data_IF_470905667985
#
_entry.id   IF_470905667985
#
_cell.length_a   1.000
_cell.length_b   1.000
_cell.length_c   1.000
_cell.angle_alpha   90.00
_cell.angle_beta   90.00
_cell.angle_gamma   90.00
#
_symmetry.space_group_name_H-M   'P 1'
#
loop_
_entity.id
_entity.type
_entity.pdbx_description
1 polymer ?
#
# COMPACT_ATOMS: atom_id res chain seq x y z
N UNK A 1 -49.27 20.86 -19.51
CA UNK A 1 -47.65 21.94 -18.67
C UNK A 1 -46.64 21.45 -17.81
N UNK A 2 -45.62 21.21 -18.63
CA UNK A 2 -44.12 20.73 -18.26
C UNK A 2 -43.65 21.87 -17.13
N UNK A 3 -43.56 21.25 -15.81
CA UNK A 3 -42.60 22.62 -15.12
C UNK A 3 -40.99 22.28 -15.13
N UNK A 4 -40.38 23.37 -15.75
CA UNK A 4 -38.84 22.95 -15.16
C UNK A 4 -38.47 23.84 -14.27
N UNK A 5 -38.10 23.43 -13.30
CA UNK A 5 -37.09 24.48 -12.13
C UNK A 5 -35.61 24.48 -12.70
N UNK A 6 -35.61 25.39 -13.69
CA UNK A 6 -33.89 26.24 -13.60
C UNK A 6 -33.20 26.21 -12.30
N UNK A 7 -31.99 25.96 -11.90
CA UNK A 7 -31.29 26.61 -11.11
C UNK A 7 -30.67 27.53 -11.65
N UNK A 8 -30.21 28.85 -10.76
CA UNK A 8 -29.60 29.89 -11.34
C UNK A 8 -28.21 29.97 -10.23
N UNK A 9 -26.95 30.08 -10.59
CA UNK A 9 -25.71 30.19 -10.04
C UNK A 9 -25.77 31.41 -10.10
N UNK A 10 -25.68 32.38 -8.80
CA UNK A 10 -24.91 33.51 -9.05
C UNK A 10 -23.99 33.83 -7.92
N UNK A 11 -22.56 33.90 -8.42
CA UNK A 11 -21.18 34.32 -7.39
C UNK A 11 -21.34 35.04 -6.81
N UNK A 12 -20.89 35.03 -5.11
CA UNK A 12 -20.62 35.94 -4.44
C UNK A 12 -19.88 36.10 -3.99
N UNK A 13 -19.04 37.60 -4.74
CA UNK A 13 -17.63 37.79 -4.41
C UNK A 13 -17.23 38.64 -2.83
N UNK A 14 -16.02 38.02 -2.42
CA UNK A 14 -15.47 38.71 -1.28
C UNK A 14 -16.32 40.38 -0.42
N UNK A 15 -15.94 40.04 0.71
CA UNK A 15 -15.92 40.95 2.00
C UNK A 15 -14.56 41.09 2.60
N UNK A 16 -13.55 41.92 2.94
CA UNK A 16 -12.43 41.94 3.59
C UNK A 16 -12.75 42.38 4.97
N UNK A 17 -11.82 41.47 6.06
CA UNK A 17 -11.66 42.07 7.10
C UNK A 17 -12.15 42.82 8.58
N UNK A 18 -12.37 41.93 9.81
CA UNK A 18 -12.26 42.63 10.66
C UNK A 18 -11.21 42.41 11.79
N UNK A 19 -10.54 42.82 12.94
CA UNK A 19 -9.30 42.41 13.41
C UNK A 19 -9.34 42.32 14.48
N UNK A 20 -8.88 40.93 15.28
CA UNK A 20 -9.07 41.37 16.62
C UNK A 20 -7.89 40.56 17.32
N UNK A 21 -6.64 40.74 17.95
CA UNK A 21 -6.03 40.43 18.85
C UNK A 21 -5.93 38.88 19.88
N UNK A 22 -5.47 38.13 19.72
CA UNK A 22 -5.18 37.54 21.28
C UNK A 22 -4.35 36.48 20.88
N UNK A 23 -2.68 36.62 21.74
CA UNK A 23 -1.69 36.16 21.97
C UNK A 23 -1.33 35.00 21.73
N UNK A 24 0.27 34.82 21.14
CA UNK A 24 0.56 34.26 20.42
C UNK A 24 1.37 32.76 21.89
N UNK A 25 0.48 31.50 21.61
CA UNK A 25 1.05 30.57 22.72
C UNK A 25 2.31 29.83 21.71
N UNK A 26 3.68 29.80 21.93
CA UNK A 26 4.67 29.24 21.23
C UNK A 26 4.36 28.34 21.92
N UNK A 27 4.43 26.90 21.17
CA UNK A 27 4.86 25.13 21.51
C UNK A 27 6.08 25.37 20.46
N UNK A 28 7.14 25.37 21.31
CA UNK A 28 8.44 24.66 20.99
C UNK A 28 8.51 22.87 20.31
N UNK A 29 8.24 22.74 19.11
CA UNK A 29 8.52 21.54 18.69
C UNK A 29 10.39 21.33 17.22
N UNK A 30 11.05 20.52 18.32
CA UNK A 30 12.01 20.40 17.88
C UNK A 30 12.22 19.32 16.89
N UNK A 31 12.23 19.64 15.45
CA UNK A 31 12.46 18.65 14.35
C UNK A 31 12.82 19.05 12.81
N UNK A 32 12.74 20.90 12.78
CA UNK A 32 13.21 21.46 11.65
C UNK A 32 14.56 21.50 11.07
N UNK A 33 15.35 20.83 11.43
CA UNK A 33 17.03 20.14 10.98
C UNK A 33 17.01 18.95 10.22
N UNK A 34 15.83 18.18 10.34
CA UNK A 34 16.11 16.99 9.50
C UNK A 34 15.49 16.97 7.89
N UNK A 35 14.82 18.35 7.48
CA UNK A 35 14.07 18.75 6.25
C UNK A 35 15.11 18.69 4.90
N UNK A 36 15.92 19.07 5.01
CA UNK A 36 17.13 19.70 3.87
C UNK A 36 18.32 18.94 3.98
N UNK A 37 18.23 17.76 3.08
CA UNK A 37 19.34 16.93 2.31
C UNK A 37 19.30 16.16 1.83
N UNK A 38 18.02 15.97 0.66
CA UNK A 38 17.82 15.42 -0.36
C UNK A 38 16.73 15.94 -1.40
N UNK A 39 18.12 17.28 -2.37
CA UNK A 39 17.90 17.35 -3.12
C UNK A 39 19.07 16.59 -3.75
N UNK A 40 19.53 16.55 -5.37
CA UNK A 40 20.23 16.14 -5.83
C UNK A 40 20.45 14.14 -5.91
N UNK A 41 20.44 13.89 -6.41
CA UNK A 41 21.29 12.35 -7.39
C UNK A 41 20.65 12.71 -8.60
N UNK A 42 21.79 13.10 -9.65
CA UNK A 42 21.59 13.36 -11.31
C UNK A 42 22.01 11.96 -11.42
N UNK A 43 21.59 11.71 -12.42
CA UNK A 43 21.98 10.08 -13.43
C UNK A 43 23.30 10.43 -13.82
N UNK A 44 24.33 10.24 -13.37
CA UNK A 44 25.84 10.36 -14.24
C UNK A 44 26.71 9.53 -12.98
N UNK A 45 26.77 8.41 -13.64
CA UNK A 45 28.23 7.37 -12.83
C UNK A 45 28.37 6.35 -13.43
N UNK A 46 28.37 5.23 -14.42
CA UNK A 46 28.34 3.97 -14.52
C UNK A 46 29.14 3.65 -15.32
N UNK A 47 30.18 4.63 -15.89
CA UNK A 47 31.05 4.11 -15.87
C UNK A 47 32.60 3.89 -15.34
N UNK A 48 32.68 2.72 -15.05
CA UNK A 48 34.39 2.32 -14.32
C UNK A 48 34.01 0.94 -13.85
N UNK A 49 34.02 -0.25 -14.20
CA UNK A 49 34.60 -1.84 -13.85
C UNK A 49 34.98 -2.34 -14.77
N UNK A 50 35.90 -1.97 -15.73
CA UNK A 50 36.31 -2.95 -16.60
C UNK A 50 38.34 -2.81 -16.32
N UNK A 51 38.60 -2.95 -15.42
CA UNK A 51 39.87 -3.25 -15.73
C UNK A 51 40.86 -4.02 -14.53
N UNK A 52 40.84 -5.32 -14.47
CA UNK A 52 41.98 -5.90 -14.14
C UNK A 52 41.73 -7.75 -14.19
N UNK A 53 42.87 -8.21 -14.61
CA UNK A 53 43.35 -9.60 -14.27
C UNK A 53 42.88 -10.98 -15.00
N UNK A 54 43.79 -11.46 -16.02
CA UNK A 54 43.80 -12.32 -17.00
C UNK A 54 44.37 -14.16 -16.38
N UNK A 55 43.86 -14.49 -16.87
CA UNK A 55 44.47 -16.00 -16.67
C UNK A 55 44.74 -16.81 -15.51
N UNK A 56 44.32 -18.34 -15.23
CA UNK A 56 44.53 -19.36 -16.72
C UNK A 56 44.16 -20.83 -16.42
N UNK A 57 43.23 -21.55 -16.91
CA UNK A 57 42.65 -22.71 -16.84
C UNK A 57 43.62 -24.04 -17.43
N UNK A 58 43.72 -25.12 -16.53
CA UNK A 58 43.14 -26.29 -17.49
C UNK A 58 42.69 -27.60 -17.34
N UNK A 59 41.92 -28.29 -17.91
CA UNK A 59 40.88 -28.92 -18.48
C UNK A 59 40.35 -30.33 -17.87
N UNK A 60 39.34 -30.69 -18.09
CA UNK A 60 38.88 -31.83 -18.50
C UNK A 60 38.18 -32.78 -17.07
N UNK A 61 36.59 -33.09 -17.47
CA UNK A 61 36.08 -33.94 -18.60
C UNK A 61 34.87 -33.86 -17.96
N UNK A 62 33.36 -34.10 -18.93
CA UNK A 62 32.44 -34.27 -19.29
C UNK A 62 31.42 -34.73 -18.36
N UNK A 63 29.84 -34.04 -18.20
CA UNK A 63 29.10 -33.82 -18.92
C UNK A 63 27.18 -33.55 -18.29
N UNK A 64 26.95 -32.26 -18.67
CA UNK A 64 25.34 -32.43 -18.82
C UNK A 64 24.65 -32.43 -17.30
N UNK A 65 23.86 -30.74 -16.72
CA UNK A 65 22.48 -30.62 -16.64
C UNK A 65 22.53 -29.24 -16.82
N UNK A 66 21.51 -28.94 -17.74
CA UNK A 66 20.86 -27.78 -17.94
C UNK A 66 19.69 -26.83 -17.53
N UNK A 67 19.74 -26.75 -16.06
CA UNK A 67 18.87 -26.70 -15.35
C UNK A 67 19.09 -24.64 -14.97
N UNK A 68 17.35 -24.60 -15.95
CA UNK A 68 17.12 -23.16 -15.57
C UNK A 68 17.77 -21.76 -14.88
N UNK A 69 18.19 -20.91 -16.27
CA UNK A 69 18.31 -19.61 -16.05
C UNK A 69 16.93 -19.21 -15.27
N UNK A 70 16.56 -19.10 -14.21
CA UNK A 70 15.83 -18.46 -13.28
C UNK A 70 16.05 -16.99 -13.72
N UNK A 71 14.93 -16.53 -14.58
CA UNK A 71 14.71 -15.21 -14.98
C UNK A 71 14.73 -14.23 -13.03
N UNK A 72 15.67 -14.25 -12.59
CA UNK A 72 15.98 -13.59 -12.05
C UNK A 72 14.99 -11.81 -11.56
N UNK A 73 13.28 -11.96 -11.60
CA UNK A 73 12.45 -10.90 -11.48
C UNK A 73 13.29 -9.77 -10.16
N UNK A 74 13.98 -8.63 -10.63
CA UNK A 74 14.11 -8.23 -9.58
C UNK A 74 12.57 -7.28 -9.28
N UNK A 75 12.28 -6.85 -7.94
CA UNK A 75 11.26 -6.52 -7.52
C UNK A 75 11.59 -5.02 -7.25
N UNK A 76 10.92 -4.10 -7.65
CA UNK A 76 11.02 -2.82 -7.22
C UNK A 76 9.71 -2.35 -6.51
N UNK A 77 9.65 -1.58 -5.56
CA UNK A 77 8.70 -0.66 -5.03
C UNK A 77 8.65 0.22 -4.76
N UNK A 78 7.36 0.76 -5.10
CA UNK A 78 6.84 2.20 -5.63
C UNK A 78 5.97 2.72 -3.41
N UNK A 79 6.57 3.11 -2.80
CA UNK A 79 5.55 3.79 -1.62
C UNK A 79 4.69 4.27 -1.89
N UNK A 80 3.94 4.53 -0.45
CA UNK A 80 2.50 5.81 -0.58
C UNK A 80 1.98 5.99 -2.16
N UNK A 81 1.98 4.67 -2.86
CA UNK A 81 0.80 4.51 -3.85
C UNK A 81 -0.17 4.27 -4.09
N UNK A 82 -1.35 5.16 -4.76
CA UNK A 82 -2.87 4.97 -4.44
C UNK A 82 -3.08 3.95 -5.34
N UNK A 83 -4.10 2.76 -4.61
CA UNK A 83 -4.09 1.51 -4.83
C UNK A 83 -5.88 1.40 -6.11
N UNK A 84 -4.78 1.64 -7.35
CA UNK A 84 -5.28 1.31 -8.56
C UNK A 84 -5.42 -0.14 -9.04
N UNK A 85 -6.66 -0.23 -9.33
CA UNK A 85 -6.83 -1.69 -9.82
C UNK A 85 -6.15 -2.39 -10.90
N UNK A 86 -5.65 -3.92 -10.86
CA UNK A 86 -4.90 -3.99 -11.41
C UNK A 86 -3.20 -4.29 -11.45
N UNK A 87 -3.44 -3.41 -9.91
CA UNK A 87 -1.47 -3.59 -9.14
C UNK A 87 -1.49 -4.31 -8.16
N UNK A 88 -0.65 -5.44 -7.87
CA UNK A 88 -0.17 -5.54 -6.75
C UNK A 88 0.31 -4.81 -5.74
N UNK A 89 -0.11 -4.84 -4.65
CA UNK A 89 0.05 -4.07 -3.08
C UNK A 89 0.55 -4.83 -2.10
N UNK A 90 1.65 -4.48 -1.11
CA UNK A 90 1.46 -4.62 0.36
C UNK A 90 0.74 -3.71 1.15
N UNK A 91 0.08 -3.98 1.70
CA UNK A 91 -0.61 -3.52 2.55
C UNK A 91 -0.22 -3.28 4.29
N UNK A 92 0.34 -2.01 4.75
CA UNK A 92 1.40 -1.54 5.34
C UNK A 92 0.95 -0.88 6.78
N UNK A 93 0.86 -1.30 7.56
CA UNK A 93 0.69 -0.77 9.08
C UNK A 93 2.29 -0.39 9.10
N UNK A 94 2.05 1.21 8.86
CA UNK A 94 3.41 2.32 9.11
C UNK A 94 4.21 2.43 10.88
N UNK A 95 2.90 1.97 11.67
CA UNK A 95 3.32 1.90 13.00
C UNK A 95 4.24 1.12 13.67
N UNK A 96 4.03 -0.13 12.99
CA UNK A 96 4.72 -1.31 14.02
C UNK A 96 5.74 -1.79 12.51
N UNK A 97 5.55 -1.23 11.33
CA UNK A 97 6.33 -1.82 10.01
C UNK A 97 5.80 -3.14 10.00
N UNK A 98 4.77 -3.12 9.69
CA UNK A 98 4.59 -4.83 9.18
C UNK A 98 3.07 -5.33 8.33
N UNK A 99 3.48 -5.98 7.41
CA UNK A 99 2.43 -5.96 6.57
C UNK A 99 1.50 -7.10 6.56
N UNK A 100 0.35 -6.81 6.47
CA UNK A 100 -0.97 -7.90 6.31
C UNK A 100 -0.20 -8.91 5.61
N UNK A 101 -0.80 -9.86 5.90
CA UNK A 101 -0.70 -11.07 5.31
C UNK A 101 -1.41 -12.20 5.29
N UNK A 102 -1.48 -13.41 4.38
CA UNK A 102 -2.51 -14.35 4.83
C UNK A 102 -2.33 -15.85 4.56
N UNK A 103 -2.22 -16.41 5.50
CA UNK A 103 -1.79 -18.18 5.56
C UNK A 103 -3.25 -18.87 5.63
N UNK A 104 -3.67 -19.27 4.86
CA UNK A 104 -4.64 -20.54 4.57
C UNK A 104 -5.60 -19.87 5.36
N UNK A 105 -5.81 -18.52 4.80
CA UNK A 105 -7.02 -17.64 4.58
C UNK A 105 -7.37 -16.99 6.01
N UNK A 106 -6.26 -17.29 6.88
CA UNK A 106 -6.11 -16.25 8.05
C UNK A 106 -5.29 -15.09 7.99
N UNK A 107 -5.61 -14.03 8.33
CA UNK A 107 -4.99 -12.72 8.41
C UNK A 107 -3.80 -12.81 9.25
N UNK A 108 -2.59 -11.92 9.23
CA UNK A 108 -2.21 -11.64 10.56
C UNK A 108 -1.13 -10.15 10.00
N UNK A 109 -0.37 -10.27 10.82
CA UNK A 109 0.82 -9.03 10.70
C UNK A 109 1.74 -9.41 10.82
N UNK A 110 3.04 -9.22 10.30
CA UNK A 110 4.00 -9.91 10.28
C UNK A 110 5.08 -8.32 9.83
N UNK A 111 6.50 -8.72 10.38
CA UNK A 111 7.37 -7.86 10.09
C UNK A 111 8.05 -7.91 8.83
N UNK A 112 7.87 -7.08 7.79
CA UNK A 112 8.46 -6.76 6.03
C UNK A 112 9.67 -5.65 6.34
N UNK A 113 10.34 -6.38 5.40
CA UNK A 113 11.99 -5.46 4.75
C UNK A 113 11.79 -5.45 3.35
N UNK A 114 11.32 -4.15 2.99
CA UNK A 114 10.94 -3.83 1.54
C UNK A 114 12.55 -3.41 1.04
N UNK A 115 13.73 -4.05 1.42
CA UNK A 115 14.85 -3.96 0.85
C UNK A 115 14.99 -5.08 0.18
N UNK A 116 14.35 -6.20 0.53
CA UNK A 116 14.83 -7.72 -0.14
C UNK A 116 14.47 -7.66 -1.31
N UNK A 117 15.22 -8.61 -2.05
CA UNK A 117 14.69 -8.77 -3.27
C UNK A 117 13.90 -9.87 -3.71
N UNK A 118 13.10 -10.39 -2.69
CA UNK A 118 12.36 -10.78 -2.60
C UNK A 118 11.02 -10.90 -1.31
N UNK A 119 10.08 -10.53 -1.91
CA UNK A 119 8.68 -10.06 -0.66
C UNK A 119 7.54 -11.66 -1.02
N UNK A 120 7.54 -12.23 -0.08
CA UNK A 120 6.48 -13.72 0.08
C UNK A 120 4.90 -13.00 -0.32
N UNK A 121 4.54 -13.89 -1.66
CA UNK A 121 3.33 -13.40 -2.04
C UNK A 121 2.18 -13.63 -1.19
N UNK A 122 2.49 -14.14 0.20
CA UNK A 122 1.43 -13.91 1.25
C UNK A 122 1.43 -12.54 2.04
N UNK A 123 2.16 -12.00 1.54
CA UNK A 123 1.67 -10.52 2.04
C UNK A 123 1.85 -9.50 0.64
N UNK A 124 1.67 -10.44 -0.63
CA UNK A 124 1.26 -9.70 -1.78
C UNK A 124 -0.36 -9.63 -1.85
N UNK A 125 -0.92 -8.28 -2.28
CA UNK A 125 -2.42 -8.06 -2.54
C UNK A 125 -2.84 -7.62 -3.52
N UNK A 126 -3.55 -8.53 -5.01
CA UNK A 126 -3.89 -7.85 -6.03
C UNK A 126 -5.16 -6.88 -5.97
N UNK A 127 -4.90 -6.38 -6.31
CA UNK A 127 -5.94 -4.55 -6.60
C UNK A 127 -7.36 -5.58 -7.65
N UNK A 128 -8.14 -4.88 -6.87
CA UNK A 128 -9.24 -5.40 -7.86
C UNK A 128 -10.25 -4.08 -8.06
N UNK A 129 -11.34 -3.87 -8.96
CA UNK A 129 -12.30 -2.71 -8.41
C UNK A 129 -13.43 -3.39 -8.89
N UNK A 130 -14.21 -3.31 -8.45
CA UNK A 130 -16.06 -3.54 -8.75
C UNK A 130 -17.41 -3.15 -8.26
N UNK A 131 -17.96 -2.15 -8.93
CA UNK A 131 -19.06 -1.59 -8.19
C UNK A 131 -18.45 -0.36 -7.62
N UNK A 132 -17.74 0.08 -8.24
CA UNK A 132 -16.97 1.39 -7.41
C UNK A 132 -16.41 1.00 -5.92
N UNK A 133 -16.68 -0.19 -5.25
CA UNK A 133 -15.34 -0.43 -4.53
C UNK A 133 -14.12 -1.08 -5.00
N UNK A 134 -13.30 -1.10 -4.05
CA UNK A 134 -11.75 -1.91 -3.76
C UNK A 134 -11.75 -3.50 -3.12
N UNK A 135 -10.98 -4.16 -4.07
CA UNK A 135 -11.13 -5.67 -3.39
C UNK A 135 -9.56 -6.14 -3.26
N UNK A 136 -8.81 -6.84 -2.34
CA UNK A 136 -7.86 -7.05 -2.59
C UNK A 136 -7.91 -8.70 -2.33
N UNK A 137 -7.42 -9.42 -3.62
CA UNK A 137 -7.10 -10.80 -3.63
C UNK A 137 -5.49 -10.66 -3.20
N UNK A 138 -5.12 -12.04 -2.05
CA UNK A 138 -3.76 -12.24 -1.94
C UNK A 138 -3.63 -13.29 -3.34
N UNK A 139 -2.55 -12.62 -3.57
CA UNK A 139 -1.29 -13.60 -4.51
C UNK A 139 -1.10 -14.70 -4.32
N UNK A 140 -0.81 -15.26 -2.92
CA UNK A 140 -0.63 -16.82 -2.87
C UNK A 140 -2.11 -17.62 -2.40
N UNK A 141 -2.81 -17.31 -1.98
CA UNK A 141 -4.26 -17.87 -1.57
C UNK A 141 -5.33 -18.09 -2.54
N UNK A 142 -5.17 -17.42 -3.80
CA UNK A 142 -6.33 -16.41 -4.40
C UNK A 142 -7.64 -16.36 -3.61
N UNK A 143 -7.71 -15.86 -2.73
CA UNK A 143 -8.79 -15.41 -1.72
C UNK A 143 -8.75 -13.97 -2.03
N UNK A 144 -9.76 -13.58 -1.75
CA UNK A 144 -10.18 -12.04 -1.51
C UNK A 144 -10.24 -11.95 -0.11
N UNK A 145 -9.41 -10.82 0.76
CA UNK A 145 -9.97 -10.31 1.88
C UNK A 145 -11.18 -9.72 1.73
N UNK A 146 -11.96 -9.99 3.33
CA UNK A 146 -13.56 -9.48 3.54
C UNK A 146 -13.31 -9.96 4.74
N UNK A 147 -14.24 -9.88 5.17
CA UNK A 147 -14.80 -10.37 6.62
C UNK A 147 -16.42 -11.32 6.84
N UNK A 148 -16.34 -11.75 7.83
CA UNK A 148 -17.86 -12.56 7.94
C UNK A 148 -19.01 -11.79 8.12
N UNK A 149 -19.89 -13.02 8.28
CA UNK A 149 -21.60 -12.23 9.42
C UNK A 149 -20.95 -11.93 9.98
N UNK A 150 -20.39 -11.87 11.20
CA UNK A 150 -19.71 -11.42 12.40
C UNK A 150 -18.55 -10.85 12.97
N UNK A 151 -18.81 -10.16 11.31
CA UNK A 151 -17.45 -9.04 11.11
C UNK A 151 -16.16 -9.51 11.35
N UNK A 152 -15.48 -10.62 11.79
CA UNK A 152 -14.29 -11.28 11.61
C UNK A 152 -13.43 -11.21 10.50
N UNK A 153 -12.94 -10.45 10.61
CA UNK A 153 -11.71 -10.64 8.87
C UNK A 153 -10.83 -11.51 8.36
N UNK A 154 -11.08 -12.23 7.48
CA UNK A 154 -10.52 -13.14 6.74
C UNK A 154 -10.23 -13.33 4.97
N UNK A 155 -9.50 -13.95 4.57
CA UNK A 155 -9.13 -14.32 3.46
C UNK A 155 -9.51 -15.73 2.36
N UNK A 156 -11.46 -15.80 2.20
CA UNK A 156 -11.83 -17.04 2.16
C UNK A 156 -12.26 -16.93 1.00
N UNK A 157 -12.87 -15.74 0.53
CA UNK A 157 -13.82 -15.33 -0.45
C UNK A 157 -13.16 -16.01 -1.88
N UNK A 158 -13.41 -16.63 -2.68
CA UNK A 158 -12.68 -16.87 -4.25
C UNK A 158 -13.68 -15.77 -5.43
N UNK A 159 -14.71 -14.94 -4.66
CA UNK A 159 -15.30 -13.60 -5.41
C UNK A 159 -15.32 -12.76 -5.19
N UNK A 160 -15.01 -10.79 -5.29
CA UNK A 160 -14.94 -9.87 -4.57
C UNK A 160 -16.66 -9.26 -4.95
N UNK A 161 -16.90 -9.42 -3.64
CA UNK A 161 -18.71 -9.67 -3.23
C UNK A 161 -18.50 -8.25 -2.36
N UNK A 162 -19.95 -8.74 -1.11
CA UNK A 162 -20.36 -7.76 -0.66
C UNK A 162 -19.34 -7.48 0.64
N UNK A 163 -18.60 -8.74 1.17
CA UNK A 163 -17.72 -8.35 2.58
C UNK A 163 -16.40 -8.42 2.06
N UNK A 164 -16.11 -8.42 0.81
CA UNK A 164 -14.80 -8.17 0.31
C UNK A 164 -14.67 -6.46 -0.13
N UNK A 165 -15.70 -5.86 0.20
CA UNK A 165 -15.83 -4.73 -0.64
C UNK A 165 -15.19 -3.20 0.53
N UNK A 166 -13.94 -2.74 -0.20
CA UNK A 166 -13.42 -2.03 0.98
C UNK A 166 -13.34 -0.30 -0.10
N UNK A 167 -13.68 0.56 0.52
CA UNK A 167 -13.52 2.31 0.49
C UNK A 167 -11.96 2.36 1.01
N UNK A 168 -11.11 3.00 -0.04
CA UNK A 168 -9.69 3.57 0.57
C UNK A 168 -9.93 5.45 0.72
N UNK A 169 -10.15 5.39 1.98
CA UNK A 169 -10.05 6.99 2.04
C UNK A 169 -8.40 7.58 2.51
N UNK A 170 -7.84 8.54 1.77
CA UNK A 170 -6.73 8.98 1.87
C UNK A 170 -6.49 9.97 3.05
N UNK A 171 -5.62 10.12 3.63
CA UNK A 171 -5.21 10.44 5.19
C UNK A 171 -3.99 11.46 4.84
N UNK A 172 -3.34 12.19 5.43
CA UNK A 172 -1.91 12.92 5.28
C UNK A 172 -0.96 12.31 4.95
N UNK A 173 -0.16 12.52 4.13
CA UNK A 173 1.22 11.64 4.51
C UNK A 173 1.34 10.48 3.04
N UNK A 174 0.13 10.68 2.64
CA UNK A 174 0.44 9.47 1.45
C UNK A 174 -0.53 8.01 2.06
N UNK A 175 -1.31 8.03 3.38
CA UNK A 175 -1.26 6.83 3.77
C UNK A 175 -3.21 6.96 3.57
N UNK A 176 -3.78 5.61 4.32
CA UNK A 176 -5.08 5.22 4.17
C UNK A 176 -5.36 4.79 5.07
N UNK A 177 -7.03 5.37 5.19
CA UNK A 177 -7.76 4.11 6.21
C UNK A 177 -8.28 3.28 4.82
N UNK A 178 -8.21 2.20 5.04
CA UNK A 178 -9.13 1.32 4.53
C UNK A 178 -10.14 0.75 5.42
N UNK A 179 -11.82 1.03 4.86
CA UNK A 179 -13.02 0.66 5.59
C UNK A 179 -13.62 0.08 4.63
N UNK A 180 -14.57 -0.53 5.36
CA UNK A 180 -15.88 -1.10 5.47
C UNK A 180 -17.18 -0.73 5.34
N UNK A 181 -18.45 -1.19 4.45
CA UNK A 181 -19.45 -0.90 5.13
C UNK A 181 -20.37 -1.51 6.08
N UNK A 182 -20.40 -1.03 6.95
CA UNK A 182 -20.88 -1.64 8.16
C UNK A 182 -22.00 -1.08 8.70
N UNK A 183 -23.36 -1.92 8.21
CA UNK A 183 -24.70 -1.23 8.30
C UNK A 183 -24.70 -0.57 7.19
N UNK A 184 -24.15 1.29 7.46
CA UNK A 184 -24.54 2.22 6.63
C UNK A 184 -23.80 3.07 6.56
N UNK A 185 -22.62 2.62 7.77
CA UNK A 185 -21.26 3.87 7.87
C UNK A 185 -20.37 3.12 7.30
N UNK A 186 -18.89 3.92 7.49
CA UNK A 186 -17.62 3.25 7.35
C UNK A 186 -16.69 3.03 8.33
N UNK A 187 -16.57 2.15 8.43
CA UNK A 187 -15.97 1.50 9.61
C UNK A 187 -14.71 1.12 9.09
N UNK A 188 -13.31 1.39 9.93
CA UNK A 188 -11.64 1.23 9.69
C UNK A 188 -11.23 -0.08 10.46
N UNK A 189 -10.74 -0.39 9.06
CA UNK A 189 -9.59 -1.92 9.18
C UNK A 189 -8.94 -1.21 10.59
N UNK A 190 -8.69 -1.83 11.06
CA UNK A 190 -7.65 -1.75 12.39
C UNK A 190 -7.00 -2.96 12.76
N UNK A 191 -5.72 -3.10 12.88
CA UNK A 191 -4.68 -4.27 13.27
C UNK A 191 -4.86 -4.12 14.79
N UNK A 192 -4.77 -5.68 15.29
CA UNK A 192 -4.72 -5.77 16.49
C UNK A 192 -2.61 -5.45 17.44
N UNK A 193 -3.26 -5.04 18.24
CA UNK A 193 -1.86 -4.85 18.56
C UNK A 193 -1.11 -6.00 19.00
N UNK A 194 -1.59 -7.33 18.78
CA UNK A 194 -0.68 -8.27 19.12
C UNK A 194 -0.31 -9.15 17.50
N UNK A 195 -0.84 -8.24 16.77
CA UNK A 195 -0.41 -8.64 15.20
C UNK A 195 -1.14 -9.80 14.55
N UNK A 196 -2.47 -10.52 15.35
CA UNK A 196 -3.02 -11.46 15.42
C UNK A 196 -3.99 -11.24 14.43
N UNK A 197 -4.14 -9.99 13.60
CA UNK A 197 -4.87 -9.81 12.81
C UNK A 197 -5.72 -8.33 12.32
N UNK A 198 -6.86 -8.11 12.47
CA UNK A 198 -7.51 -6.83 11.99
C UNK A 198 -8.54 -6.87 12.75
N UNK A 199 -9.55 -6.03 13.02
CA UNK A 199 -11.15 -5.69 13.49
C UNK A 199 -11.64 -4.44 12.99
N UNK A 200 -13.08 -4.42 12.81
CA UNK A 200 -13.65 -2.97 12.60
C UNK A 200 -13.42 -2.40 13.77
N UNK A 201 -13.05 -0.92 13.56
CA UNK A 201 -13.43 0.00 14.50
C UNK A 201 -14.55 1.41 13.78
N UNK A 202 -14.61 2.42 14.54
CA UNK A 202 -15.86 3.20 13.98
C UNK A 202 -14.88 5.03 13.48
N UNK A 203 -14.05 5.10 14.95
CA UNK A 203 -13.52 6.59 14.96
C UNK A 203 -12.41 6.46 14.90
N UNK A 204 -10.97 5.50 15.35
CA UNK A 204 -10.02 5.35 14.61
C UNK A 204 -9.29 3.96 14.09
N UNK A 205 -8.55 4.15 13.08
CA UNK A 205 -8.21 3.50 12.04
C UNK A 205 -6.59 3.56 12.15
N UNK A 206 -6.41 2.12 11.85
CA UNK A 206 -4.61 2.17 10.66
C UNK A 206 -4.42 3.01 10.10
N UNK A 207 -3.68 3.93 9.83
CA UNK A 207 -3.01 4.09 8.73
C UNK A 207 -1.95 3.48 8.09
N UNK A 208 -2.86 3.29 6.98
CA UNK A 208 -2.38 2.08 6.12
C UNK A 208 -1.37 2.64 4.89
N UNK A 209 0.06 2.33 4.68
CA UNK A 209 0.62 2.40 3.69
C UNK A 209 0.20 1.31 2.46
N UNK A 210 0.43 1.93 0.93
CA UNK A 210 -0.09 0.73 -0.34
C UNK A 210 1.08 0.69 -0.68
N UNK A 211 1.91 0.11 -0.49
CA UNK A 211 3.49 0.11 -1.16
C UNK A 211 3.09 -0.88 -2.99
N UNK A 212 3.29 -0.09 -3.91
CA UNK A 212 3.19 -1.08 -4.78
C UNK A 212 4.32 -1.77 -5.73
N UNK A 213 4.13 -3.23 -5.60
CA UNK A 213 4.98 -4.03 -6.32
C UNK A 213 5.16 -3.70 -7.68
N UNK A 214 6.73 -3.95 -8.14
CA UNK A 214 6.64 -3.85 -9.49
C UNK A 214 7.52 -5.04 -9.74
N UNK A 215 7.34 -6.06 -10.89
CA UNK A 215 8.33 -7.09 -11.26
C UNK A 215 8.59 -6.74 -12.14
N UNK A 216 9.86 -6.07 -12.07
CA UNK A 216 10.48 -6.59 -13.59
C UNK A 216 11.15 -7.62 -14.03
N UNK A 217 10.50 -7.56 -15.46
CA UNK A 217 10.92 -8.73 -16.58
C UNK A 217 12.12 -8.35 -17.16
N UNK A 218 13.35 -9.18 -17.13
CA UNK A 218 14.09 -8.68 -18.27
C UNK A 218 13.94 -9.17 -19.25
#
# INVERSE_FOLDING_TARGET
MGNHRTWDIRTNIFSPVDSGELTTATFDCPGEAAIMRWRSCSVQSLDNVLHSGGQKIPPQDEEYDDHDGESSTSLAFVRKSDPQAGGTYIILDVSQTRALTCHKGQLRLEPVHLSDDHISEQAQWFCTAKNGFKGFKNVAEGRFLGHDVWWDFCANASSHSLWEYFTIARRPGGLYWMQILHWWTQWQVTVREDGSGVYAEKDIGTDWEFVKVLSMSD
#
